data_IF_544162706349
#
_entry.id   IF_544162706349
#
_cell.length_a   1.000
_cell.length_b   1.000
_cell.length_c   1.000
_cell.angle_alpha   90.00
_cell.angle_beta   90.00
_cell.angle_gamma   90.00
#
_symmetry.space_group_name_H-M   'P 1'
#
loop_
_entity.id
_entity.type
_entity.pdbx_description
1 polymer ?
#
# COMPACT_ATOMS: atom_id res chain seq x y z
N UNK A 1 6.64 -1.49 19.10
CA UNK A 1 6.01 -1.95 17.85
C UNK A 1 7.05 -1.51 17.43
N UNK A 2 7.91 -2.52 16.28
CA UNK A 2 9.21 -2.22 15.59
C UNK A 2 8.78 -1.44 14.44
N UNK A 3 9.59 -0.31 14.34
CA UNK A 3 9.24 0.79 13.34
C UNK A 3 9.40 -0.01 11.76
N UNK A 4 8.90 0.74 10.83
CA UNK A 4 8.90 -0.36 9.89
C UNK A 4 9.10 0.92 8.39
N UNK A 5 10.06 0.78 7.01
CA UNK A 5 9.66 2.32 6.37
C UNK A 5 8.65 1.70 5.03
N UNK A 6 7.94 2.45 4.66
CA UNK A 6 6.99 1.83 3.72
C UNK A 6 7.76 2.00 2.36
N UNK A 7 8.90 1.29 1.42
CA UNK A 7 9.66 1.50 0.40
C UNK A 7 8.84 1.62 -0.64
N UNK A 8 7.49 1.02 -1.08
CA UNK A 8 6.46 1.26 -2.16
C UNK A 8 5.10 0.22 -2.27
N UNK A 9 4.50 0.52 -2.73
CA UNK A 9 3.34 -0.03 -2.58
C UNK A 9 3.00 -0.69 -3.99
N UNK A 10 2.63 -1.95 -4.43
CA UNK A 10 2.12 -2.29 -5.67
C UNK A 10 0.39 -2.67 -5.18
N UNK A 11 -0.46 -1.62 -6.70
CA UNK A 11 -1.95 -1.87 -6.58
C UNK A 11 -1.61 -3.21 -7.53
N UNK A 12 -2.85 -4.29 -7.37
CA UNK A 12 -3.19 -4.99 -8.16
C UNK A 12 -4.89 -4.97 -8.67
N UNK A 13 -5.03 -4.43 -10.18
CA UNK A 13 -6.91 -4.56 -10.28
C UNK A 13 -6.98 -5.39 -10.53
N UNK A 14 -8.63 -5.56 -10.70
CA UNK A 14 -9.55 -6.84 -11.42
C UNK A 14 -9.00 -7.06 -12.87
N UNK A 15 -8.16 -6.48 -13.55
CA UNK A 15 -8.12 -6.63 -14.80
C UNK A 15 -6.81 -6.90 -15.12
N UNK A 16 -6.06 -6.74 -14.16
CA UNK A 16 -4.98 -7.48 -14.05
C UNK A 16 -3.43 -6.43 -14.11
N UNK A 17 -4.00 -5.48 -14.41
CA UNK A 17 -2.95 -4.00 -14.33
C UNK A 17 -3.01 -4.39 -12.69
N UNK A 18 -1.43 -4.20 -12.88
CA UNK A 18 -0.37 -3.68 -11.67
C UNK A 18 0.41 -1.74 -11.26
N UNK A 19 -0.26 -1.48 -10.31
CA UNK A 19 0.92 -0.48 -10.51
C UNK A 19 1.49 -0.14 -9.51
N UNK A 20 2.68 -0.19 -9.92
CA UNK A 20 3.42 -0.02 -8.69
C UNK A 20 3.98 1.56 -8.36
N UNK A 21 3.33 1.84 -7.29
CA UNK A 21 3.38 3.52 -6.82
C UNK A 21 4.60 3.33 -5.52
N UNK A 22 5.57 4.06 -6.02
CA UNK A 22 6.30 4.34 -5.47
C UNK A 22 6.85 5.38 -4.45
N UNK A 23 5.97 5.04 -3.09
CA UNK A 23 5.69 5.85 -2.45
C UNK A 23 6.87 7.03 -1.78
N UNK A 24 6.81 8.27 -1.97
CA UNK A 24 7.80 9.04 -2.08
C UNK A 24 8.16 9.63 -0.78
N UNK A 25 6.89 9.04 0.08
CA UNK A 25 7.09 9.32 1.69
C UNK A 25 7.48 8.53 1.97
N UNK A 26 9.02 8.88 3.00
CA UNK A 26 10.27 8.41 3.73
C UNK A 26 9.60 8.18 4.96
N UNK A 27 8.20 7.90 5.56
CA UNK A 27 7.64 8.47 6.65
C UNK A 27 7.71 6.69 7.56
N UNK A 28 8.78 6.69 8.28
CA UNK A 28 8.67 5.79 9.22
C UNK A 28 7.45 5.47 10.08
N UNK A 29 6.73 4.85 10.03
CA UNK A 29 5.42 4.53 10.40
C UNK A 29 5.71 2.93 11.35
N UNK A 30 4.86 3.38 12.52
CA UNK A 30 4.86 2.45 13.70
C UNK A 30 2.99 1.80 13.62
N UNK A 31 2.74 2.38 12.66
CA UNK A 31 1.07 1.65 12.50
C UNK A 31 1.12 0.14 12.21
N UNK A 32 0.40 -0.37 11.80
CA UNK A 32 0.07 -1.79 11.63
C UNK A 32 -0.14 -1.97 10.19
N UNK A 33 1.27 -2.80 9.71
CA UNK A 33 0.60 -3.13 8.18
C UNK A 33 -0.55 -3.44 6.90
N UNK A 34 -1.18 -4.24 7.84
CA UNK A 34 -2.30 -4.43 7.67
C UNK A 34 -3.61 -3.27 7.62
N UNK A 35 -3.35 -2.32 8.86
CA UNK A 35 -3.93 -1.21 8.57
C UNK A 35 -4.18 0.38 7.40
N UNK A 36 -2.56 0.14 7.04
CA UNK A 36 -1.92 0.84 5.97
C UNK A 36 -2.63 0.13 4.72
N UNK A 37 -2.80 -1.00 4.33
CA UNK A 37 -3.37 -1.82 3.50
C UNK A 37 -4.69 -1.62 3.40
N UNK A 38 -5.36 -1.71 4.49
CA UNK A 38 -7.24 -1.13 4.14
C UNK A 38 -7.13 -0.02 4.05
N UNK A 39 -6.10 1.23 4.76
CA UNK A 39 -6.69 2.11 4.10
C UNK A 39 -6.67 3.21 2.72
N UNK A 40 -5.19 2.20 1.97
CA UNK A 40 -4.75 2.27 0.68
C UNK A 40 -6.56 1.76 0.01
N UNK A 41 -6.48 0.72 0.30
CA UNK A 41 -8.09 -0.20 -0.56
C UNK A 41 -9.07 0.83 -0.62
N UNK A 42 -9.24 0.88 1.08
CA UNK A 42 -10.61 2.31 1.25
C UNK A 42 -10.53 3.41 0.19
N UNK A 43 -9.28 4.10 0.41
CA UNK A 43 -9.35 5.57 -0.48
C UNK A 43 -9.18 4.89 -2.31
N UNK A 44 -9.03 3.77 -2.33
CA UNK A 44 -9.30 3.56 -3.84
C UNK A 44 -10.64 2.81 -3.97
N UNK A 45 -11.46 2.89 -3.12
CA UNK A 45 -12.55 1.98 -3.36
C UNK A 45 -13.81 2.99 -3.87
N UNK A 46 -13.47 4.62 -4.40
CA UNK A 46 -13.98 5.54 -5.20
C UNK A 46 -13.82 5.28 -6.30
N UNK A 47 -12.99 4.83 -6.86
CA UNK A 47 -12.14 4.52 -8.21
C UNK A 47 -13.37 3.50 -8.68
N UNK A 48 -13.26 3.88 -10.10
CA UNK A 48 -14.31 2.93 -10.97
C UNK A 48 -13.91 1.70 -11.23
N UNK A 49 -12.26 1.38 -11.22
CA UNK A 49 -12.07 0.29 -10.91
C UNK A 49 -11.09 0.25 -9.72
N UNK A 50 -11.25 -0.60 -8.54
CA UNK A 50 -10.82 -0.36 -7.47
C UNK A 50 -9.84 -1.47 -7.55
N UNK A 51 -8.68 -1.46 -6.79
CA UNK A 51 -7.14 -2.85 -6.66
C UNK A 51 -7.97 -3.65 -5.93
N UNK A 52 -7.76 -4.92 -6.36
CA UNK A 52 -8.85 -6.00 -5.41
C UNK A 52 -7.40 -6.24 -4.27
N UNK A 53 -5.91 -5.93 -4.72
CA UNK A 53 -4.73 -6.29 -4.10
C UNK A 53 -3.84 -5.25 -3.43
N UNK A 54 -3.46 -5.19 -2.68
CA UNK A 54 -2.26 -3.86 -2.05
C UNK A 54 -1.22 -4.82 -1.66
N UNK A 55 0.03 -4.94 -2.22
CA UNK A 55 1.28 -5.67 -1.82
C UNK A 55 1.86 -4.38 -1.08
N UNK A 56 2.63 -4.40 0.06
CA UNK A 56 2.98 -3.57 0.52
C UNK A 56 4.64 -3.91 0.86
N UNK A 57 5.64 -3.24 -0.12
CA UNK A 57 7.38 -3.71 0.33
C UNK A 57 7.62 -3.02 1.32
N UNK A 58 7.42 -3.18 2.37
CA UNK A 58 7.89 -2.76 3.73
C UNK A 58 9.58 -3.53 4.17
N UNK A 59 10.23 -2.44 4.97
CA UNK A 59 12.05 -2.56 5.25
C UNK A 59 11.51 -2.54 6.67
N UNK A 60 12.03 -3.68 7.54
CA UNK A 60 11.38 -3.45 9.18
C UNK A 60 13.87 -2.81 9.49
N UNK A 61 13.07 -1.69 10.36
CA UNK A 61 14.28 -1.24 11.18
C UNK A 61 15.10 -2.22 12.10
#
# INVERSE_FOLDING_TARGET
>A
MNPYIVQGVTLVFYDGEREELSVLDSKITDRPPKLLKEQILDGFSKMENPPVKVELKIKWL
#
